data_IF_220150633905
#
_entry.id   IF_220150633905
#
_cell.length_a   1.000
_cell.length_b   1.000
_cell.length_c   1.000
_cell.angle_alpha   90.00
_cell.angle_beta   90.00
_cell.angle_gamma   90.00
#
_symmetry.space_group_name_H-M   'P 1'
#
loop_
_entity.id
_entity.type
_entity.pdbx_description
1 polymer ?
#
# COMPACT_ATOMS: atom_id res chain seq x y z
N UNK A 1 32.18 -17.75 89.39
CA UNK A 1 31.79 -19.41 89.13
C UNK A 1 31.74 -19.57 87.99
N UNK A 2 32.76 -20.23 87.78
CA UNK A 2 33.19 -21.53 86.80
C UNK A 2 31.91 -22.08 86.55
N UNK A 3 31.88 -22.50 84.90
CA UNK A 3 32.29 -23.38 83.99
C UNK A 3 31.42 -25.00 84.38
N UNK A 4 31.85 -25.09 82.80
CA UNK A 4 31.23 -26.88 82.24
C UNK A 4 29.83 -27.14 81.78
N UNK A 5 29.92 -27.55 80.08
CA UNK A 5 30.01 -28.71 79.61
C UNK A 5 29.02 -29.86 79.76
N UNK A 6 29.19 -30.07 78.24
CA UNK A 6 28.39 -31.65 78.20
C UNK A 6 26.83 -31.73 77.46
N UNK A 7 26.93 -31.42 76.08
CA UNK A 7 26.85 -32.87 75.26
C UNK A 7 26.13 -33.63 75.14
N UNK A 8 24.73 -34.37 74.03
CA UNK A 8 24.81 -35.11 73.76
C UNK A 8 23.48 -35.10 72.20
N UNK A 9 24.08 -35.16 71.04
CA UNK A 9 23.81 -36.67 70.50
C UNK A 9 22.04 -37.49 70.61
N UNK A 10 21.76 -37.07 69.61
CA UNK A 10 21.49 -38.57 68.56
C UNK A 10 21.29 -38.30 67.39
N UNK A 11 21.25 -39.27 66.41
CA UNK A 11 21.42 -39.07 64.98
C UNK A 11 19.82 -39.61 64.50
N UNK A 12 19.75 -39.21 63.16
CA UNK A 12 18.83 -39.91 62.06
C UNK A 12 17.80 -40.37 62.44
N UNK A 13 16.57 -41.11 60.96
CA UNK A 13 16.74 -40.46 59.50
C UNK A 13 15.53 -39.91 58.95
N UNK A 14 16.23 -39.62 57.72
CA UNK A 14 14.37 -39.99 56.54
C UNK A 14 15.10 -40.27 55.12
N UNK A 15 14.58 -40.98 54.31
CA UNK A 15 15.48 -41.42 52.93
C UNK A 15 14.65 -40.73 51.71
N UNK A 16 15.06 -40.59 50.80
CA UNK A 16 14.59 -40.56 49.44
C UNK A 16 14.20 -39.24 48.84
N UNK A 17 15.57 -38.75 48.10
CA UNK A 17 14.80 -37.85 47.04
C UNK A 17 14.57 -38.45 45.73
N UNK A 18 13.62 -38.67 45.36
CA UNK A 18 12.75 -39.60 43.94
C UNK A 18 13.14 -38.28 43.17
N UNK A 19 13.75 -38.59 42.01
CA UNK A 19 14.74 -37.38 41.32
C UNK A 19 13.43 -38.09 39.78
N UNK A 20 12.46 -37.60 39.95
CA UNK A 20 11.41 -37.71 38.49
C UNK A 20 12.61 -37.12 37.06
N UNK A 21 12.71 -38.11 36.15
CA UNK A 21 13.34 -37.98 34.90
C UNK A 21 11.88 -37.46 34.17
N UNK A 22 11.95 -35.88 34.10
CA UNK A 22 11.04 -35.29 33.08
C UNK A 22 11.35 -35.91 31.82
N UNK A 23 10.53 -36.78 31.02
CA UNK A 23 11.17 -36.90 29.33
C UNK A 23 10.64 -35.38 28.37
N UNK A 24 11.18 -35.04 27.67
CA UNK A 24 10.78 -34.58 26.89
C UNK A 24 9.86 -34.42 26.15
N UNK A 25 8.81 -33.94 25.83
CA UNK A 25 7.46 -33.93 25.00
C UNK A 25 7.83 -32.93 24.04
N UNK A 26 8.77 -33.64 23.17
CA UNK A 26 8.06 -33.25 21.53
C UNK A 26 6.67 -32.66 21.06
N UNK A 27 6.73 -31.01 21.62
CA UNK A 27 5.81 -30.18 21.26
C UNK A 27 5.51 -30.43 19.69
N UNK A 28 4.30 -31.21 19.34
CA UNK A 28 4.15 -31.20 17.99
C UNK A 28 3.92 -29.92 17.40
N UNK A 29 4.67 -29.34 16.98
CA UNK A 29 4.44 -27.74 16.24
C UNK A 29 3.61 -28.17 14.75
N UNK A 30 2.25 -27.77 15.33
CA UNK A 30 0.99 -28.13 14.57
C UNK A 30 1.57 -26.73 13.40
N UNK A 31 2.00 -27.52 11.94
CA UNK A 31 2.00 -26.70 10.58
C UNK A 31 0.46 -26.11 10.51
N UNK A 32 0.24 -24.95 10.92
CA UNK A 32 -1.03 -24.42 10.29
C UNK A 32 -0.83 -24.26 9.07
N UNK A 33 -1.54 -24.85 8.15
CA UNK A 33 -1.38 -24.06 6.95
C UNK A 33 -1.94 -23.16 7.38
N UNK A 34 -1.34 -22.29 5.80
CA UNK A 34 -1.58 -20.71 5.96
C UNK A 34 -3.27 -20.22 4.84
N UNK A 35 -3.42 -19.48 5.55
CA UNK A 35 -5.04 -18.98 4.84
C UNK A 35 -3.94 -18.74 3.49
N UNK A 36 -5.75 -19.73 2.53
CA UNK A 36 -5.63 -19.53 1.20
C UNK A 36 -5.97 -17.96 0.69
N UNK A 37 -5.32 -17.00 0.29
CA UNK A 37 -5.72 -15.83 -0.03
C UNK A 37 -5.42 -16.35 -1.68
N UNK A 38 -7.30 -16.44 -2.47
CA UNK A 38 -7.16 -16.15 -3.42
C UNK A 38 -6.08 -15.42 -4.56
N UNK A 39 -5.27 -15.61 -4.60
CA UNK A 39 -4.03 -15.12 -5.46
C UNK A 39 -4.64 -15.68 -7.12
N UNK A 40 -4.66 -14.30 -7.60
CA UNK A 40 -4.98 -14.25 -9.01
C UNK A 40 -3.80 -14.99 -9.99
N UNK A 41 -4.25 -16.31 -10.43
CA UNK A 41 -3.07 -17.21 -11.63
C UNK A 41 -2.75 -16.32 -12.84
N UNK A 42 -3.50 -15.54 -13.36
CA UNK A 42 -3.16 -14.49 -14.43
C UNK A 42 -4.33 -13.34 -14.69
N UNK A 43 -3.95 -12.02 -15.28
CA UNK A 43 -4.64 -11.28 -15.40
C UNK A 43 -5.23 -11.54 -16.87
N UNK A 44 -4.75 -12.62 -17.74
CA UNK A 44 -5.61 -12.87 -19.16
C UNK A 44 -5.01 -11.85 -20.02
N UNK A 45 -4.48 -11.00 -19.81
CA UNK A 45 -3.70 -10.02 -20.58
C UNK A 45 -2.59 -10.42 -20.81
N UNK A 46 -2.12 -10.45 -21.93
CA UNK A 46 -0.59 -10.79 -22.75
C UNK A 46 0.41 -9.65 -22.52
N UNK A 47 1.37 -10.17 -21.70
CA UNK A 47 2.81 -8.57 -21.16
C UNK A 47 2.16 -7.94 -19.65
N UNK A 48 1.08 -7.83 -19.56
CA UNK A 48 1.28 -7.84 -18.21
C UNK A 48 1.49 -8.88 -17.07
N UNK A 49 2.07 -8.83 -16.26
CA UNK A 49 2.30 -10.11 -15.11
C UNK A 49 1.57 -9.91 -13.82
N UNK A 50 0.97 -10.70 -13.09
CA UNK A 50 0.35 -10.40 -11.70
C UNK A 50 1.12 -9.93 -10.98
N UNK A 51 0.92 -9.00 -10.09
CA UNK A 51 1.73 -8.30 -8.89
C UNK A 51 1.21 -8.78 -7.57
N UNK A 52 1.75 -9.74 -6.95
CA UNK A 52 1.73 -10.25 -5.83
C UNK A 52 1.37 -8.94 -4.84
N UNK A 53 2.08 -7.66 -4.51
CA UNK A 53 1.79 -6.52 -3.90
C UNK A 53 1.21 -5.94 -4.67
N UNK A 54 0.55 -5.65 -5.80
CA UNK A 54 -0.27 -4.69 -6.20
C UNK A 54 -0.84 -3.82 -5.95
N UNK A 55 -1.67 -3.85 -4.68
CA UNK A 55 -2.48 -3.02 -4.04
C UNK A 55 -1.48 -1.75 -3.22
N UNK A 56 -0.77 -2.11 -2.71
CA UNK A 56 0.72 -1.80 -1.75
C UNK A 56 1.81 -0.62 -3.16
N UNK A 57 1.86 -1.33 -4.43
CA UNK A 57 2.45 -0.56 -5.52
C UNK A 57 1.53 0.42 -5.90
N UNK A 58 0.40 -0.02 -6.02
CA UNK A 58 -0.85 1.16 -6.25
C UNK A 58 -0.82 1.99 -5.51
N UNK A 59 -0.80 2.21 -4.48
CA UNK A 59 -0.50 2.90 -3.00
C UNK A 59 0.41 4.07 -3.15
N UNK A 60 1.47 3.59 -3.47
CA UNK A 60 2.50 4.08 -3.99
C UNK A 60 2.48 5.15 -4.68
N UNK A 61 2.39 4.17 -5.87
CA UNK A 61 2.46 5.19 -7.19
C UNK A 61 1.52 6.42 -7.20
N UNK A 62 0.19 6.18 -6.82
CA UNK A 62 -0.42 7.23 -6.63
C UNK A 62 -0.28 8.89 -5.84
N UNK A 63 0.40 8.10 -4.39
CA UNK A 63 1.06 9.09 -3.57
C UNK A 63 2.01 9.85 -4.35
N UNK A 64 3.22 9.09 -4.91
CA UNK A 64 4.24 10.00 -6.22
C UNK A 64 3.57 11.03 -6.93
N UNK A 65 2.37 10.14 -7.67
CA UNK A 65 1.59 11.07 -8.68
C UNK A 65 1.37 12.34 -8.01
N UNK A 66 0.77 12.42 -7.01
CA UNK A 66 0.62 13.44 -5.38
C UNK A 66 1.45 14.59 -5.64
N UNK A 67 2.59 13.96 -5.06
CA UNK A 67 3.80 14.87 -4.67
C UNK A 67 4.36 15.40 -6.42
N UNK A 68 4.41 14.77 -7.42
CA UNK A 68 4.77 15.25 -8.63
C UNK A 68 4.05 16.27 -9.11
N UNK A 69 3.04 16.08 -9.25
CA UNK A 69 2.02 17.43 -9.72
C UNK A 69 1.80 18.09 -8.91
N UNK A 70 2.45 18.80 -7.24
CA UNK A 70 2.99 19.93 -7.12
C UNK A 70 3.34 21.04 -7.87
N UNK A 71 4.14 20.19 -8.75
CA UNK A 71 5.10 20.99 -9.82
C UNK A 71 4.39 21.89 -10.40
N UNK A 72 2.91 22.00 -10.82
CA UNK A 72 2.01 22.36 -11.92
C UNK A 72 1.12 23.35 -10.44
N UNK A 73 0.61 24.61 -11.78
CA UNK A 73 -0.65 25.72 -10.40
C UNK A 73 -1.27 24.96 -10.62
N UNK A 74 -1.94 25.63 -9.18
CA UNK A 74 -3.46 25.43 -8.95
C UNK A 74 -4.07 25.60 -9.80
N UNK A 75 -4.23 26.63 -10.74
CA UNK A 75 -5.10 27.57 -11.82
C UNK A 75 -5.75 26.60 -12.89
N UNK A 76 -4.54 25.57 -13.00
CA UNK A 76 -4.39 24.59 -13.90
C UNK A 76 -5.34 23.60 -14.01
N UNK A 77 -6.70 23.32 -14.76
CA UNK A 77 -8.22 22.14 -14.61
C UNK A 77 -7.23 20.81 -14.28
N UNK A 78 -5.92 20.60 -15.23
CA UNK A 78 -5.29 19.61 -15.02
C UNK A 78 -4.79 18.55 -13.85
N UNK A 79 -3.93 19.95 -13.22
CA UNK A 79 -4.12 19.48 -11.96
C UNK A 79 -5.28 18.92 -10.87
N UNK A 80 -6.17 19.93 -10.74
CA UNK A 80 -7.66 19.36 -9.89
C UNK A 80 -8.19 18.05 -10.89
N UNK A 81 -8.04 17.45 -11.66
CA UNK A 81 -8.44 16.46 -12.14
C UNK A 81 -7.40 15.35 -11.99
N UNK A 82 -6.41 15.69 -12.00
CA UNK A 82 -5.16 14.51 -11.48
C UNK A 82 -5.19 14.31 -9.84
N UNK A 83 -5.35 15.27 -8.90
CA UNK A 83 -5.84 15.06 -7.65
C UNK A 83 -6.87 14.82 -7.37
N UNK A 84 -8.19 14.92 -7.80
CA UNK A 84 -9.53 14.07 -7.72
C UNK A 84 -9.14 12.42 -7.73
N UNK A 85 -9.21 12.10 -9.35
CA UNK A 85 -8.80 10.63 -9.09
C UNK A 85 -7.82 10.08 -8.06
N UNK A 86 -6.72 10.73 -8.14
CA UNK A 86 -5.66 10.29 -7.21
C UNK A 86 -6.08 9.92 -5.78
N UNK A 87 -7.00 11.04 -5.59
CA UNK A 87 -7.41 10.87 -3.94
C UNK A 87 -8.71 10.07 -3.79
N UNK A 88 -9.24 9.98 -5.09
CA UNK A 88 -10.41 9.01 -4.71
C UNK A 88 -9.81 7.22 -4.89
N UNK A 89 -9.14 7.13 -5.64
CA UNK A 89 -8.40 5.95 -5.63
C UNK A 89 -7.57 5.62 -4.32
N UNK A 90 -6.92 6.92 -3.80
CA UNK A 90 -6.16 6.48 -2.27
C UNK A 90 -7.51 6.26 -1.24
N UNK A 91 -8.63 6.92 -1.32
CA UNK A 91 -9.47 6.62 -0.63
C UNK A 91 -10.44 5.03 -0.63
N UNK A 92 -10.49 4.54 -1.54
CA UNK A 92 -10.92 3.58 -1.97
C UNK A 92 -9.77 2.16 -1.57
N UNK A 93 -8.93 2.49 -1.70
CA UNK A 93 -7.51 1.02 -1.25
C UNK A 93 -7.94 1.48 0.01
N UNK A 94 -7.60 2.61 0.81
CA UNK A 94 -7.84 2.32 2.55
C UNK A 94 -8.80 1.77 3.20
N UNK A 95 -10.49 2.11 2.47
CA UNK A 95 -10.95 1.35 2.37
C UNK A 95 -11.30 -0.35 2.53
N UNK A 96 -10.22 -0.87 1.18
CA UNK A 96 -10.63 -2.12 0.98
C UNK A 96 -9.00 -2.68 0.68
N UNK A 97 -8.54 -2.45 1.73
CA UNK A 97 -6.86 -3.02 1.85
C UNK A 97 -6.55 -4.50 1.31
N UNK A 98 -7.64 -5.28 1.91
CA UNK A 98 -7.31 -6.53 2.07
C UNK A 98 -7.90 -7.28 0.82
N UNK A 99 -8.91 -6.53 0.36
CA UNK A 99 -9.53 -7.32 -0.63
C UNK A 99 -9.38 -6.32 -2.61
N UNK A 100 -8.30 -7.10 -2.90
CA UNK A 100 -8.40 -6.45 -4.45
C UNK A 100 -9.60 -6.12 -5.57
N UNK A 101 -10.21 -7.84 -5.31
CA UNK A 101 -11.32 -7.51 -6.04
C UNK A 101 -12.32 -6.40 -5.68
N UNK A 102 -12.77 -6.02 -4.24
CA UNK A 102 -13.69 -4.94 -4.34
C UNK A 102 -13.00 -3.73 -4.64
N UNK A 103 -11.54 -3.67 -4.59
CA UNK A 103 -11.02 -2.07 -4.60
C UNK A 103 -11.19 -2.05 -6.71
N UNK A 104 -10.99 -3.01 -7.46
CA UNK A 104 -10.94 -3.01 -8.81
C UNK A 104 -12.79 -3.06 -9.54
N UNK A 105 -13.73 -3.86 -8.47
CA UNK A 105 -15.51 -3.32 -8.59
C UNK A 105 -15.68 -1.54 -8.24
N UNK A 106 -15.28 -1.22 -7.09
CA UNK A 106 -15.79 0.05 -6.88
C UNK A 106 -14.96 1.33 -7.69
N UNK A 107 -13.61 0.97 -8.29
CA UNK A 107 -12.99 2.37 -8.84
C UNK A 107 -13.62 1.80 -10.74
N UNK A 108 -13.15 0.87 -11.04
CA UNK A 108 -14.19 -0.05 -12.37
C UNK A 108 -13.62 0.58 -13.37
N UNK A 109 -12.16 0.48 -13.09
CA UNK A 109 -11.31 1.43 -14.45
C UNK A 109 -10.41 0.01 -14.59
N UNK A 110 -10.74 -1.18 -14.43
CA UNK A 110 -10.06 -2.54 -15.02
C UNK A 110 -9.70 -2.99 -14.04
N UNK A 111 -8.37 -3.57 -13.94
CA UNK A 111 -7.60 -4.24 -13.27
C UNK A 111 -6.87 -3.61 -12.07
N UNK A 112 -5.91 -3.94 -11.02
CA UNK A 112 -5.08 -3.48 -10.39
C UNK A 112 -3.69 -3.09 -11.03
N UNK A 113 -2.84 -4.13 -11.55
CA UNK A 113 -2.31 -4.23 -12.57
C UNK A 113 -1.87 -2.79 -13.65
N UNK A 114 -2.89 -2.61 -14.46
CA UNK A 114 -3.40 -1.87 -15.40
C UNK A 114 -3.39 -0.57 -14.86
N UNK A 115 -3.84 -0.05 -13.34
CA UNK A 115 -3.95 0.97 -12.73
C UNK A 115 -2.76 1.61 -12.41
N UNK A 116 -1.55 0.53 -12.10
CA UNK A 116 -0.37 0.84 -11.74
C UNK A 116 0.18 1.15 -13.25
N UNK A 117 0.16 0.32 -14.10
CA UNK A 117 0.93 1.34 -15.57
C UNK A 117 0.33 2.36 -15.89
N UNK A 118 -1.39 2.67 -16.00
CA UNK A 118 -1.57 4.21 -16.07
C UNK A 118 -1.15 5.01 -14.99
N UNK A 119 -0.80 4.67 -13.60
CA UNK A 119 -0.40 5.61 -12.78
C UNK A 119 1.47 5.55 -13.20
N UNK A 120 2.25 5.25 -13.61
CA UNK A 120 3.60 4.90 -14.38
C UNK A 120 3.38 5.82 -15.28
N UNK A 121 2.72 5.96 -16.36
CA UNK A 121 2.48 6.80 -17.49
C UNK A 121 1.98 8.47 -17.66
N UNK A 122 1.25 8.32 -15.89
CA UNK A 122 0.80 9.71 -15.47
C UNK A 122 2.26 10.23 -15.29
N UNK A 123 2.92 9.61 -14.36
CA UNK A 123 4.13 9.80 -13.94
C UNK A 123 5.28 10.45 -14.73
N UNK A 124 4.86 9.85 -15.85
CA UNK A 124 6.14 10.39 -17.45
C UNK A 124 5.53 11.44 -17.48
N UNK A 125 4.04 11.58 -17.62
CA UNK A 125 3.24 12.46 -18.45
C UNK A 125 3.35 13.75 -17.98
N UNK A 126 3.41 13.79 -16.62
CA UNK A 126 3.83 15.13 -15.30
C UNK A 126 5.09 15.58 -15.67
N UNK A 127 6.02 14.89 -16.26
CA UNK A 127 7.48 15.55 -16.66
C UNK A 127 7.28 16.21 -17.58
N UNK A 128 6.87 15.05 -18.81
CA UNK A 128 6.26 16.19 -19.94
C UNK A 128 5.75 17.36 -19.97
N UNK A 129 4.38 17.28 -19.07
CA UNK A 129 3.19 18.46 -19.49
C UNK A 129 4.45 19.97 -18.17
N UNK A 130 5.01 19.65 -17.32
CA UNK A 130 5.85 20.74 -16.49
C UNK A 130 7.13 20.82 -17.45
N UNK A 131 7.79 20.05 -18.47
CA UNK A 131 8.60 20.92 -19.28
C UNK A 131 8.15 21.38 -20.28
N UNK A 132 6.93 21.11 -21.21
CA UNK A 132 6.19 22.02 -22.01
C UNK A 132 5.51 23.26 -21.36
N UNK A 133 5.05 23.24 -19.98
CA UNK A 133 4.35 24.28 -19.82
C UNK A 133 2.91 24.24 -20.09
N UNK A 134 2.33 23.59 -20.60
CA UNK A 134 1.23 23.27 -21.34
C UNK A 134 -0.12 23.60 -21.30
N UNK A 135 -0.05 24.01 -19.56
CA UNK A 135 -1.25 25.23 -18.97
C UNK A 135 -0.93 26.24 -20.04
N UNK A 136 -0.02 27.09 -20.13
CA UNK A 136 -0.16 28.48 -20.75
C UNK A 136 -0.15 28.24 -22.19
N UNK A 137 0.82 27.27 -23.16
CA UNK A 137 -0.67 26.88 -24.12
C UNK A 137 -1.98 26.81 -24.69
N UNK A 138 -2.69 26.26 -23.20
CA UNK A 138 -4.19 25.84 -22.89
C UNK A 138 -4.86 27.25 -22.96
N UNK A 139 -4.42 28.18 -22.38
CA UNK A 139 -4.88 29.52 -22.01
C UNK A 139 -4.26 30.66 -23.67
N UNK A 140 -3.37 30.51 -24.20
CA UNK A 140 -3.68 31.03 -25.36
C UNK A 140 -4.65 30.75 -26.30
N UNK A 141 -4.27 29.36 -26.87
CA UNK A 141 -5.50 28.53 -27.71
C UNK A 141 -7.04 29.05 -27.25
N UNK A 142 -7.05 29.17 -25.71
CA UNK A 142 -8.74 29.72 -25.35
C UNK A 142 -9.22 31.18 -25.91
N UNK A 143 -7.68 31.66 -25.57
CA UNK A 143 -7.37 33.34 -26.00
C UNK A 143 -7.95 33.80 -27.55
N UNK A 144 -7.44 32.75 -28.18
CA UNK A 144 -7.70 33.13 -29.37
C UNK A 144 -9.27 32.31 -30.27
N UNK A 145 -9.14 31.56 -29.78
CA UNK A 145 -10.89 30.60 -29.94
C UNK A 145 -11.64 31.96 -29.24
N UNK A 146 -11.37 32.07 -28.38
CA UNK A 146 -12.43 33.57 -27.75
C UNK A 146 -12.60 34.77 -28.77
N UNK A 147 -11.47 35.30 -29.35
CA UNK A 147 -11.26 35.98 -30.46
C UNK A 147 -11.84 35.72 -32.09
N UNK A 148 -11.99 34.36 -32.19
CA UNK A 148 -12.91 34.13 -33.78
C UNK A 148 -13.55 34.50 -33.70
N UNK A 149 -14.68 33.98 -32.00
CA UNK A 149 -16.14 34.17 -31.95
C UNK A 149 -16.85 35.51 -31.57
N UNK A 150 -15.91 36.69 -31.68
CA UNK A 150 -16.03 37.92 -30.97
C UNK A 150 -16.37 38.48 -32.98
N UNK A 151 -15.64 38.09 -33.45
CA UNK A 151 -15.43 38.50 -35.34
C UNK A 151 -16.52 38.30 -35.55
N UNK A 152 -17.35 36.95 -35.49
CA UNK A 152 -18.34 36.30 -36.38
C UNK A 152 -19.83 37.28 -36.20
N UNK A 153 -19.38 37.46 -34.65
CA UNK A 153 -20.67 37.71 -34.01
C UNK A 153 -20.61 39.46 -34.17
N UNK A 154 -19.64 40.21 -34.69
CA UNK A 154 -20.11 41.77 -35.50
C UNK A 154 -20.36 41.64 -36.87
N UNK A 155 -20.29 40.44 -37.50
CA UNK A 155 -20.96 40.91 -38.71
C UNK A 155 -22.14 40.24 -39.40
#
# INVERSE_FOLDING_TARGET
MLRQVATASVRRLSSSSFTTVVTNTTKATSVRCLSSTIEKTSTGLVGLPVDPNGVSNLEEANRAILEKIRAVPETAQYRTNVEQVSRYRLSVIEEHRDDAKKIEEEIDCGQIEEMIEQAKDELSLIDVYVKERVWELIEERDREAKAVSVEEKSS
#
